data_IF_174688265290
#
_entry.id   IF_174688265290
#
_cell.length_a   1.000
_cell.length_b   1.000
_cell.length_c   1.000
_cell.angle_alpha   90.00
_cell.angle_beta   90.00
_cell.angle_gamma   90.00
#
_symmetry.space_group_name_H-M   'P 1'
#
loop_
_entity.id
_entity.type
_entity.pdbx_description
1 polymer ?
#
# COMPACT_ATOMS: atom_id res chain seq x y z
N UNK A 1 13.52 -10.68 10.41
CA UNK A 1 13.77 -11.36 9.39
C UNK A 1 12.81 -10.61 7.73
N UNK A 2 12.10 -11.73 7.73
CA UNK A 2 10.97 -11.50 6.97
C UNK A 2 10.87 -9.99 6.54
N UNK A 3 9.95 -9.47 7.50
CA UNK A 3 9.42 -7.74 7.17
C UNK A 3 10.63 -7.24 6.62
N UNK A 4 11.72 -7.29 7.37
CA UNK A 4 12.71 -6.31 6.85
C UNK A 4 13.47 -6.40 5.51
N UNK A 5 13.19 -7.58 5.02
CA UNK A 5 14.03 -7.76 3.61
C UNK A 5 12.55 -7.00 2.70
N UNK A 6 11.42 -7.37 2.93
CA UNK A 6 10.42 -6.69 2.27
C UNK A 6 10.11 -5.27 2.35
N UNK A 7 10.55 -4.83 3.26
CA UNK A 7 10.32 -3.37 3.45
C UNK A 7 11.77 -3.04 2.95
N UNK A 8 12.75 -3.36 2.56
CA UNK A 8 14.07 -3.34 2.19
C UNK A 8 13.76 -3.08 0.32
N UNK A 9 12.92 -4.26 -0.23
CA UNK A 9 12.86 -4.29 -1.58
C UNK A 9 11.93 -3.10 -1.95
N UNK A 10 10.49 -2.90 -1.30
CA UNK A 10 9.95 -2.07 -1.61
C UNK A 10 10.36 -1.32 -1.57
N UNK A 11 11.13 -0.32 -0.37
CA UNK A 11 11.90 0.84 -0.54
C UNK A 11 12.87 1.05 -1.69
N UNK A 12 13.46 0.17 -2.04
CA UNK A 12 13.97 0.20 -3.41
C UNK A 12 14.19 0.51 -4.53
N UNK A 13 12.60 0.20 -4.79
CA UNK A 13 11.65 0.12 -6.21
C UNK A 13 10.22 1.19 -5.95
N UNK A 14 9.40 1.76 -4.77
CA UNK A 14 8.54 1.92 -4.88
C UNK A 14 9.16 3.52 -3.37
N UNK A 15 8.54 4.86 -4.25
CA UNK A 15 9.09 6.16 -3.11
C UNK A 15 7.19 5.66 -2.73
N UNK A 16 6.86 5.63 -1.20
CA UNK A 16 5.66 5.37 -0.91
C UNK A 16 5.68 7.03 -0.14
N UNK A 17 4.08 6.92 -0.23
CA UNK A 17 3.56 8.47 0.77
C UNK A 17 2.08 7.92 1.46
N UNK A 18 1.66 8.45 2.50
CA UNK A 18 0.22 8.28 3.19
C UNK A 18 -0.81 8.86 1.88
N UNK A 19 -1.93 7.89 2.02
CA UNK A 19 -3.11 8.17 1.03
C UNK A 19 -3.80 9.49 1.83
N UNK A 20 -4.06 9.55 3.42
CA UNK A 20 -4.19 10.88 3.49
C UNK A 20 -2.81 11.12 4.63
N UNK A 21 -3.21 12.53 4.74
CA UNK A 21 -2.30 13.80 5.28
C UNK A 21 -2.62 14.25 6.67
N UNK A 22 -3.29 14.06 6.81
CA UNK A 22 -3.85 14.03 8.78
C UNK A 22 -3.44 12.99 9.38
N UNK A 23 -3.33 13.27 11.03
CA UNK A 23 -2.23 12.19 11.47
C UNK A 23 -3.52 10.64 12.07
N UNK A 24 -3.37 9.86 12.41
CA UNK A 24 -4.07 8.70 13.13
C UNK A 24 -4.31 9.15 13.69
N UNK A 25 -5.85 8.69 14.33
CA UNK A 25 -6.15 9.38 15.58
C UNK A 25 -7.32 10.58 15.28
N UNK A 26 -6.93 11.63 14.48
CA UNK A 26 -7.62 12.77 13.93
C UNK A 26 -9.14 12.36 13.44
N UNK A 27 -9.83 13.25 13.78
CA UNK A 27 -11.36 13.53 13.45
C UNK A 27 -11.39 13.69 11.87
N UNK A 28 -11.45 12.68 10.77
CA UNK A 28 -12.18 13.50 9.64
C UNK A 28 -13.66 13.48 9.27
N UNK A 29 -13.57 13.40 8.11
CA UNK A 29 -15.04 13.65 7.72
C UNK A 29 -14.79 13.61 6.14
N UNK A 30 -15.51 12.49 5.60
CA UNK A 30 -16.01 11.45 4.07
C UNK A 30 -16.97 12.28 3.72
N UNK A 31 -16.93 13.66 2.47
CA UNK A 31 -17.85 13.87 1.74
C UNK A 31 -18.42 12.53 0.71
N UNK A 32 -19.32 12.89 0.18
CA UNK A 32 -20.02 11.94 -1.10
C UNK A 32 -18.69 12.06 -2.20
N UNK A 33 -18.89 10.30 -2.98
CA UNK A 33 -17.76 10.86 -3.97
C UNK A 33 -16.21 10.74 -3.81
N UNK A 34 -16.45 10.36 -2.47
CA UNK A 34 -15.01 9.31 -1.97
C UNK A 34 -14.78 8.22 -2.66
N UNK A 35 -13.41 8.19 -2.61
CA UNK A 35 -12.77 6.59 -4.11
C UNK A 35 -12.72 5.84 -2.81
N UNK A 36 -13.52 4.66 -2.62
CA UNK A 36 -13.33 2.67 -2.33
C UNK A 36 -12.12 2.47 -2.41
N UNK A 37 -11.25 2.72 -3.42
CA UNK A 37 -10.45 2.40 -3.59
C UNK A 37 -8.81 2.98 -2.69
N UNK A 38 -9.31 4.13 -2.29
CA UNK A 38 -8.20 5.09 -1.77
C UNK A 38 -8.35 5.11 -0.46
N UNK A 39 -9.88 4.97 0.56
CA UNK A 39 -10.09 4.58 1.72
C UNK A 39 -11.56 3.47 2.23
N UNK A 40 -10.93 2.73 2.76
CA UNK A 40 -11.84 1.83 3.57
C UNK A 40 -12.63 2.17 4.48
N UNK A 41 -14.18 2.16 4.61
CA UNK A 41 -14.53 2.39 5.75
C UNK A 41 -14.66 1.23 6.84
N UNK A 42 -14.78 1.25 8.23
CA UNK A 42 -14.56 -0.07 8.70
C UNK A 42 -15.89 0.30 9.93
N UNK A 43 -15.87 -0.19 10.57
CA UNK A 43 -17.42 -0.71 11.96
C UNK A 43 -18.50 -0.90 11.45
N UNK A 44 -19.08 -0.19 12.37
CA UNK A 44 -20.80 -0.25 12.23
C UNK A 44 -21.47 0.72 10.61
N UNK A 45 -20.88 0.69 10.03
CA UNK A 45 -20.57 1.53 8.42
C UNK A 45 -22.42 1.76 7.69
N UNK A 46 -23.28 2.36 8.35
CA UNK A 46 -24.47 2.24 7.77
C UNK A 46 -25.15 3.91 7.29
N UNK A 47 -26.19 3.86 6.25
CA UNK A 47 -26.09 5.56 5.84
C UNK A 47 -25.50 5.58 4.37
N UNK A 48 -26.09 6.90 4.82
CA UNK A 48 -24.82 7.77 3.59
C UNK A 48 -23.69 8.61 3.61
N UNK A 49 -23.24 9.05 2.75
CA UNK A 49 -22.29 10.11 3.13
C UNK A 49 -22.80 11.64 3.27
N UNK A 50 -22.25 12.83 4.16
CA UNK A 50 -20.78 12.68 5.08
C UNK A 50 -20.65 11.71 5.83
N UNK A 51 -19.49 10.70 5.87
CA UNK A 51 -19.18 9.86 7.15
C UNK A 51 -18.17 10.54 7.94
N UNK A 52 -18.67 10.45 9.23
CA UNK A 52 -18.08 10.92 10.26
C UNK A 52 -17.20 9.90 10.98
N UNK A 53 -15.65 9.76 11.21
CA UNK A 53 -14.75 8.81 11.98
C UNK A 53 -13.29 9.46 12.14
N UNK A 54 -13.17 8.42 12.72
CA UNK A 54 -11.48 8.51 13.52
C UNK A 54 -10.44 8.01 12.04
N UNK A 55 -9.44 8.34 11.85
CA UNK A 55 -8.47 7.81 11.00
C UNK A 55 -7.99 6.79 11.66
N UNK A 56 -8.25 5.62 11.21
CA UNK A 56 -6.78 4.87 12.09
C UNK A 56 -6.05 4.40 11.12
N UNK A 57 -5.71 4.28 10.16
CA UNK A 57 -4.45 4.15 9.30
C UNK A 57 -4.75 5.23 8.39
N UNK A 58 -3.36 5.39 7.70
CA UNK A 58 -3.36 6.63 6.18
C UNK A 58 -3.48 5.94 5.66
N UNK A 59 -3.02 4.81 5.29
CA UNK A 59 -2.99 4.27 3.88
C UNK A 59 -1.88 4.64 3.60
N UNK A 60 -1.00 3.80 2.67
CA UNK A 60 0.03 3.80 1.52
C UNK A 60 -0.19 3.59 -0.29
N UNK A 61 -0.06 4.74 -0.28
CA UNK A 61 0.28 4.58 -2.15
C UNK A 61 1.45 4.86 -2.39
N UNK A 62 2.06 4.13 -3.40
CA UNK A 62 3.23 4.46 -4.16
C UNK A 62 3.41 5.72 -4.84
N UNK A 63 4.08 7.50 -4.84
CA UNK A 63 3.99 7.93 -6.07
C UNK A 63 5.06 8.01 -7.00
N UNK A 64 5.80 7.18 -6.71
CA UNK A 64 6.94 6.82 -8.06
C UNK A 64 7.00 4.94 -7.88
N UNK A 65 7.34 4.27 -8.50
CA UNK A 65 7.75 3.10 -8.94
C UNK A 65 8.56 3.31 -10.02
N UNK A 66 10.12 2.64 -9.43
CA UNK A 66 11.11 2.59 -10.27
C UNK A 66 11.44 0.99 -10.23
N UNK A 67 11.02 -0.21 -11.08
CA UNK A 67 11.35 -1.17 -11.58
C UNK A 67 12.93 -1.35 -12.39
N UNK A 68 13.86 -2.00 -12.29
CA UNK A 68 14.75 -2.65 -13.51
C UNK A 68 14.58 -2.79 -14.21
N UNK A 69 14.96 -2.45 -15.53
CA UNK A 69 15.07 -3.63 -16.85
C UNK A 69 15.39 -4.82 -16.35
N UNK A 70 14.48 -6.16 -16.52
CA UNK A 70 14.87 -7.31 -16.63
C UNK A 70 15.97 -7.73 -18.06
N UNK A 71 17.25 -8.17 -17.92
CA UNK A 71 18.40 -8.14 -18.24
C UNK A 71 17.88 -9.27 -19.98
N UNK A 72 18.21 -8.99 -21.05
CA UNK A 72 17.45 -9.83 -22.15
C UNK A 72 17.74 -11.64 -21.56
N UNK A 73 16.93 -12.94 -22.16
CA UNK A 73 16.74 -13.82 -21.24
C UNK A 73 16.48 -13.54 -19.89
N UNK A 74 16.14 -13.03 -18.75
CA UNK A 74 15.68 -13.28 -17.59
C UNK A 74 14.36 -13.25 -17.31
N UNK A 75 13.58 -14.76 -17.15
CA UNK A 75 12.56 -14.81 -16.90
C UNK A 75 11.83 -14.61 -15.38
N UNK A 76 11.36 -12.86 -15.79
CA UNK A 76 11.12 -12.63 -14.12
C UNK A 76 9.84 -13.26 -13.50
N UNK A 77 9.36 -14.45 -13.96
CA UNK A 77 8.64 -15.30 -13.03
C UNK A 77 8.86 -16.26 -11.98
N UNK A 78 10.22 -15.95 -12.27
CA UNK A 78 11.05 -17.07 -11.03
C UNK A 78 11.56 -16.60 -10.09
N UNK A 79 10.92 -16.42 -9.19
CA UNK A 79 11.28 -15.56 -7.55
C UNK A 79 12.62 -16.03 -7.32
N UNK A 80 12.83 -17.37 -6.89
CA UNK A 80 13.64 -17.95 -6.77
C UNK A 80 14.11 -19.07 -7.50
N UNK A 81 15.89 -19.76 -7.47
CA UNK A 81 16.01 -21.05 -8.35
C UNK A 81 15.54 -21.72 -7.25
N UNK A 82 15.29 -23.46 -7.71
CA UNK A 82 15.26 -24.25 -6.66
C UNK A 82 16.67 -24.64 -6.23
N UNK A 83 16.85 -25.51 -5.33
CA UNK A 83 17.87 -26.03 -5.23
C UNK A 83 18.14 -27.57 -4.69
N UNK A 84 19.45 -27.95 -5.16
CA UNK A 84 19.20 -29.72 -5.29
C UNK A 84 20.57 -29.82 -4.49
N UNK A 85 20.69 -30.63 -3.54
CA UNK A 85 22.35 -31.80 -2.99
C UNK A 85 22.04 -32.49 -3.99
N UNK A 86 23.18 -32.79 -4.02
CA UNK A 86 23.81 -33.86 -4.38
C UNK A 86 25.05 -34.19 -3.74
#
# INVERSE_FOLDING_TARGET
MVHEGCRRALRSHAKLAPVRREDEGAKVTLEAGYSPAEIKLIGDVSGSAPYRGVLRHRGWRAEAISLPTPVAGHDASIIAPAEVEL
#
